data_IF_068619980015
#
_entry.id   IF_068619980015
#
_cell.length_a   1.000
_cell.length_b   1.000
_cell.length_c   1.000
_cell.angle_alpha   90.00
_cell.angle_beta   90.00
_cell.angle_gamma   90.00
#
_symmetry.space_group_name_H-M   'P 1'
#
loop_
_entity.id
_entity.type
_entity.pdbx_description
1 polymer ?
#
# COMPACT_ATOMS: atom_id res chain seq x y z
N UNK A 1 -40.60 -20.33 5.27
CA UNK A 1 -39.99 -20.40 6.74
C UNK A 1 -38.20 -21.21 6.12
N UNK A 2 -38.43 -22.46 5.40
CA UNK A 2 -37.59 -23.22 5.03
C UNK A 2 -36.29 -22.41 4.17
N UNK A 3 -36.56 -21.72 3.01
CA UNK A 3 -35.31 -20.78 2.47
C UNK A 3 -35.06 -19.93 3.81
N UNK A 4 -35.45 -19.33 4.49
CA UNK A 4 -35.17 -17.87 5.07
C UNK A 4 -34.48 -18.92 6.46
N UNK A 5 -34.23 -19.95 6.72
CA UNK A 5 -33.22 -20.89 7.58
C UNK A 5 -32.09 -21.03 6.65
N UNK A 6 -32.55 -21.34 5.61
CA UNK A 6 -30.94 -21.87 4.97
C UNK A 6 -30.52 -20.32 4.31
N UNK A 7 -31.05 -19.62 3.96
CA UNK A 7 -30.12 -17.90 3.70
C UNK A 7 -29.39 -17.57 4.84
N UNK A 8 -30.03 -17.38 6.16
CA UNK A 8 -29.18 -17.65 7.18
C UNK A 8 -28.06 -18.49 8.05
N UNK A 9 -28.20 -19.73 6.89
CA UNK A 9 -26.88 -21.12 7.34
C UNK A 9 -26.26 -20.42 6.48
N UNK A 10 -25.85 -20.03 5.14
CA UNK A 10 -25.20 -19.90 4.26
C UNK A 10 -24.38 -18.17 4.74
N UNK A 11 -25.12 -17.36 5.45
CA UNK A 11 -24.10 -16.50 5.86
C UNK A 11 -23.32 -17.20 7.15
N UNK A 12 -24.00 -17.29 7.74
CA UNK A 12 -23.05 -18.26 9.29
C UNK A 12 -21.40 -18.97 8.78
N UNK A 13 -21.68 -19.72 7.01
CA UNK A 13 -21.09 -20.56 6.67
C UNK A 13 -19.46 -19.64 5.75
N UNK A 14 -19.41 -18.14 5.67
CA UNK A 14 -18.58 -17.72 4.70
C UNK A 14 -17.05 -17.79 5.52
N UNK A 15 -16.20 -18.34 4.75
CA UNK A 15 -15.24 -18.95 5.25
C UNK A 15 -14.21 -17.30 5.49
N UNK A 16 -13.51 -17.14 6.66
CA UNK A 16 -13.31 -15.99 7.01
C UNK A 16 -11.19 -15.86 6.31
N UNK A 17 -11.02 -15.69 5.53
CA UNK A 17 -9.96 -15.89 4.85
C UNK A 17 -9.23 -14.85 5.47
N UNK A 18 -8.30 -15.40 6.24
CA UNK A 18 -7.71 -14.85 7.40
C UNK A 18 -6.54 -14.08 6.56
N UNK A 19 -6.45 -12.58 5.98
CA UNK A 19 -5.24 -11.96 5.66
C UNK A 19 -4.20 -12.42 5.88
N UNK A 20 -2.81 -12.81 4.98
CA UNK A 20 -1.65 -13.13 6.07
C UNK A 20 -1.36 -11.97 6.65
N UNK A 21 -0.90 -11.87 7.50
CA UNK A 21 -0.34 -10.36 8.48
C UNK A 21 0.57 -10.07 7.23
N UNK A 22 0.96 -8.98 6.70
CA UNK A 22 1.69 -8.17 5.84
C UNK A 22 3.22 -7.85 6.60
N UNK A 23 4.32 -8.16 5.55
CA UNK A 23 5.84 -7.88 6.42
C UNK A 23 5.48 -6.13 6.00
N UNK A 24 6.16 -5.06 7.08
CA UNK A 24 6.36 -4.10 6.88
C UNK A 24 7.87 -4.11 7.08
N UNK A 25 8.36 -3.00 6.02
CA UNK A 25 9.75 -2.52 5.80
C UNK A 25 9.79 -1.13 5.86
N UNK A 26 10.31 -0.59 6.55
CA UNK A 26 10.99 1.09 6.62
C UNK A 26 11.71 1.21 6.21
N UNK A 27 12.22 1.96 5.28
CA UNK A 27 13.58 2.68 4.34
C UNK A 27 13.52 4.14 5.08
N UNK A 28 14.44 4.52 5.82
CA UNK A 28 15.04 5.69 6.33
C UNK A 28 16.06 6.36 5.88
N UNK A 29 16.08 7.48 4.70
CA UNK A 29 17.60 7.92 4.03
C UNK A 29 17.47 9.00 4.72
N UNK A 30 19.03 9.54 4.43
CA UNK A 30 19.84 10.49 5.66
C UNK A 30 20.10 11.68 4.61
N UNK A 31 19.46 12.85 4.86
CA UNK A 31 19.49 14.14 4.43
C UNK A 31 18.80 14.01 2.78
N UNK A 32 18.01 13.47 3.12
CA UNK A 32 17.37 13.21 1.19
C UNK A 32 16.08 14.32 1.11
N UNK A 33 16.24 15.56 -0.12
CA UNK A 33 15.42 16.45 -0.31
C UNK A 33 14.10 15.67 -1.43
N UNK A 34 13.03 16.27 -1.85
CA UNK A 34 12.29 15.29 -2.97
C UNK A 34 12.74 15.46 -4.54
N UNK A 35 14.38 15.23 -4.56
CA UNK A 35 14.83 15.42 -5.70
C UNK A 35 15.10 14.12 -6.03
N UNK A 36 14.19 13.62 -6.85
CA UNK A 36 14.17 12.08 -7.37
C UNK A 36 13.03 12.18 -8.71
N UNK A 37 13.46 10.76 -9.48
CA UNK A 37 12.81 10.78 -10.65
C UNK A 37 11.53 11.19 -10.56
N UNK A 38 10.48 10.09 -9.49
CA UNK A 38 9.29 10.23 -9.31
C UNK A 38 8.79 11.60 -8.57
N UNK A 39 9.64 12.80 -8.36
CA UNK A 39 9.50 14.41 -7.94
C UNK A 39 9.28 14.58 -9.26
N UNK A 40 9.92 14.18 -10.31
CA UNK A 40 10.35 14.91 -11.52
C UNK A 40 11.82 15.61 -11.86
N UNK A 41 12.92 14.81 -11.57
CA UNK A 41 13.91 15.56 -11.74
C UNK A 41 14.49 14.21 -12.65
N UNK A 42 14.81 14.97 -13.92
CA UNK A 42 15.37 14.42 -14.96
C UNK A 42 16.63 13.95 -14.89
N UNK A 43 18.00 14.59 -14.03
CA UNK A 43 19.08 13.60 -14.20
C UNK A 43 19.48 12.73 -12.80
N UNK A 44 18.67 13.22 -12.00
CA UNK A 44 18.96 11.91 -10.98
C UNK A 44 18.04 10.74 -11.09
N UNK A 45 18.93 9.46 -11.22
CA UNK A 45 18.34 7.97 -11.62
C UNK A 45 17.97 7.25 -10.50
N UNK A 46 16.63 7.58 -10.38
CA UNK A 46 15.61 7.09 -9.33
C UNK A 46 15.05 5.48 -9.14
N UNK A 47 15.48 4.54 -10.39
CA UNK A 47 14.19 3.60 -10.70
C UNK A 47 13.44 2.50 -9.63
N UNK A 48 13.94 2.24 -8.59
CA UNK A 48 13.88 1.27 -7.48
C UNK A 48 12.82 2.80 -6.94
N UNK A 49 13.03 3.79 -6.41
CA UNK A 49 12.14 4.24 -5.81
C UNK A 49 11.20 4.73 -6.69
N UNK A 50 11.27 4.97 -7.68
CA UNK A 50 10.39 5.59 -9.11
C UNK A 50 9.27 4.65 -9.29
N UNK A 51 9.82 3.29 -9.37
CA UNK A 51 8.98 1.75 -9.30
C UNK A 51 7.80 1.58 -7.95
N UNK A 52 8.26 1.97 -6.74
CA UNK A 52 7.64 2.46 -5.68
C UNK A 52 6.87 3.48 -5.50
N UNK A 53 7.27 4.59 -6.12
CA UNK A 53 6.14 5.48 -6.16
C UNK A 53 4.59 5.06 -7.13
N UNK A 54 5.18 4.29 -8.45
CA UNK A 54 4.39 4.28 -9.09
C UNK A 54 3.26 3.25 -8.94
N UNK A 55 3.85 1.99 -8.05
CA UNK A 55 2.82 1.22 -7.40
C UNK A 55 2.44 1.42 -5.95
N UNK A 56 2.45 2.29 -5.39
CA UNK A 56 2.23 2.63 -4.22
C UNK A 56 1.57 4.14 -4.24
N UNK A 57 1.47 4.98 -2.61
CA UNK A 57 1.10 6.04 -3.05
C UNK A 57 2.47 7.41 -2.36
N UNK A 58 2.51 8.05 -3.34
CA UNK A 58 3.68 9.20 -3.42
C UNK A 58 3.19 10.32 -2.48
N UNK A 59 2.97 11.03 -1.73
CA UNK A 59 2.78 12.08 -1.32
C UNK A 59 3.45 13.35 -1.38
N UNK A 60 2.85 13.62 -2.09
CA UNK A 60 3.63 15.22 -2.65
C UNK A 60 3.90 16.72 -1.61
N UNK A 61 3.42 16.41 -0.65
CA UNK A 61 3.75 17.23 0.43
C UNK A 61 3.81 16.63 1.68
N UNK A 62 5.06 16.18 2.08
CA UNK A 62 5.40 15.89 3.47
C UNK A 62 6.75 16.67 3.70
N UNK A 63 5.95 16.66 4.94
CA UNK A 63 6.67 17.72 6.13
C UNK A 63 7.71 16.92 7.34
N UNK A 64 8.91 17.13 7.42
CA UNK A 64 9.22 16.75 8.94
C UNK A 64 9.37 17.79 10.01
N UNK A 65 8.71 17.44 11.25
CA UNK A 65 8.97 18.27 12.58
C UNK A 65 9.82 18.71 13.01
#
# INVERSE_FOLDING_TARGET
>A
MKLLLLALLLVCFSPKSGAATPNIILFVTDDQSPIAGCYGHTDIKTPHLDSLAAEGTRFTHAFAT
#
